data_IF_926380642372
#
_entry.id   IF_926380642372
#
_cell.length_a   1.000
_cell.length_b   1.000
_cell.length_c   1.000
_cell.angle_alpha   90.00
_cell.angle_beta   90.00
_cell.angle_gamma   90.00
#
_symmetry.space_group_name_H-M   'P 1'
#
loop_
_entity.id
_entity.type
_entity.pdbx_description
1 polymer ?
#
# COMPACT_ATOMS: atom_id res chain seq x y z
N UNK A 1 -7.80 9.07 -1.60
CA UNK A 1 -7.64 7.89 -1.66
C UNK A 1 -7.39 7.15 -0.46
N UNK A 2 -7.47 5.46 -0.61
CA UNK A 2 -8.14 4.37 0.46
C UNK A 2 -6.25 4.28 0.54
N UNK A 3 -5.97 3.54 1.85
CA UNK A 3 -4.49 2.97 2.03
C UNK A 3 -4.32 1.84 1.48
N UNK A 4 -5.57 0.59 0.72
CA UNK A 4 -5.29 -0.44 0.05
C UNK A 4 -4.70 0.26 -1.64
N UNK A 5 -5.35 1.05 -2.21
CA UNK A 5 -5.35 1.62 -4.12
C UNK A 5 -3.88 2.09 -3.52
N UNK A 6 -3.47 3.47 -2.14
CA UNK A 6 -2.27 3.70 -2.45
C UNK A 6 -1.37 2.64 -2.19
N UNK A 7 -0.71 2.17 -0.91
CA UNK A 7 -0.11 0.81 -0.99
C UNK A 7 0.08 0.19 -2.20
N UNK A 8 -0.95 -0.46 -2.64
CA UNK A 8 -1.18 -1.20 -4.22
C UNK A 8 -0.24 -0.24 -5.48
N UNK A 9 -0.49 0.96 -5.44
CA UNK A 9 -0.25 1.81 -6.86
C UNK A 9 1.50 2.32 -6.14
N UNK A 10 1.66 1.90 -4.95
CA UNK A 10 3.05 2.70 -4.30
C UNK A 10 4.16 1.03 -4.80
N UNK A 11 3.41 -0.09 -4.37
CA UNK A 11 4.35 -1.62 -4.49
C UNK A 11 4.21 -2.25 -5.66
N UNK A 12 3.37 -1.86 -6.46
CA UNK A 12 3.00 -3.08 -7.63
C UNK A 12 3.28 -2.01 -8.73
N UNK A 13 2.60 -0.94 -8.98
CA UNK A 13 2.75 0.09 -9.83
C UNK A 13 2.23 1.43 -9.70
N UNK A 14 2.42 2.34 -9.84
CA UNK A 14 1.41 3.75 -10.19
C UNK A 14 0.28 4.02 -11.34
N UNK A 15 0.65 2.48 -12.52
CA UNK A 15 -0.41 2.31 -13.16
C UNK A 15 -1.71 1.42 -13.19
N UNK A 16 -1.80 1.01 -11.86
CA UNK A 16 -2.78 -0.03 -12.19
C UNK A 16 -4.47 0.69 -12.57
N UNK A 17 -5.26 -0.08 -12.70
CA UNK A 17 -6.48 -0.04 -12.97
C UNK A 17 -7.13 -0.35 -11.34
N UNK A 18 -6.70 -1.67 -11.55
CA UNK A 18 -7.81 -2.77 -10.67
C UNK A 18 -6.18 -2.57 -9.40
N UNK A 19 -7.24 -3.24 -7.84
CA UNK A 19 -6.60 -3.26 -6.90
C UNK A 19 -6.97 -4.39 -5.62
N UNK A 20 -5.91 -4.76 -4.83
CA UNK A 20 -6.41 -5.51 -3.89
C UNK A 20 -6.53 -5.20 -2.82
N UNK A 21 -6.98 -5.67 -1.59
CA UNK A 21 -7.11 -5.04 -0.71
C UNK A 21 -5.55 -5.59 0.27
N UNK A 22 -5.64 -4.88 1.39
CA UNK A 22 -4.05 -5.16 2.40
C UNK A 22 -3.98 -6.75 2.48
N UNK A 23 -4.87 -7.20 2.77
CA UNK A 23 -5.01 -9.29 3.01
C UNK A 23 -4.62 -9.35 2.35
N UNK A 24 -5.64 -9.07 0.74
CA UNK A 24 -4.98 -9.93 -0.72
C UNK A 24 -3.45 -9.92 -1.24
N UNK A 25 -2.72 -8.54 -1.60
CA UNK A 25 -1.86 -8.00 -1.19
C UNK A 25 -1.23 -8.36 -0.71
N UNK A 26 -1.20 -8.81 0.48
CA UNK A 26 0.05 -9.59 1.76
C UNK A 26 0.00 -10.60 1.65
N UNK A 27 -0.94 -11.79 1.34
CA UNK A 27 -0.94 -13.12 0.32
C UNK A 27 -0.65 -12.79 -1.01
N UNK A 28 -0.46 -12.73 -1.99
CA UNK A 28 0.42 -12.46 -3.40
C UNK A 28 1.66 -12.16 -2.79
N UNK A 29 2.40 -11.29 -2.05
CA UNK A 29 3.65 -10.52 -1.84
C UNK A 29 4.08 -11.89 -0.58
N UNK A 30 3.20 -12.56 -0.11
CA UNK A 30 4.18 -13.49 0.62
C UNK A 30 4.42 -13.04 2.18
N UNK A 31 3.99 -11.63 2.66
CA UNK A 31 4.80 -11.31 3.57
C UNK A 31 3.14 -10.76 4.82
N UNK A 32 1.79 -11.10 4.50
CA UNK A 32 1.00 -10.95 4.92
C UNK A 32 0.88 -9.70 5.34
N UNK A 33 -0.72 -9.31 6.37
CA UNK A 33 -1.18 -7.90 6.34
C UNK A 33 0.09 -6.86 7.23
N UNK A 34 0.58 -7.59 8.50
CA UNK A 34 1.63 -6.21 9.07
C UNK A 34 2.57 -5.51 8.46
N UNK A 35 3.20 -6.31 8.09
CA UNK A 35 4.31 -5.34 7.09
C UNK A 35 3.91 -4.12 6.08
N UNK A 36 2.93 -5.04 5.60
CA UNK A 36 2.27 -3.49 4.55
C UNK A 36 1.60 -2.35 5.13
N UNK A 37 1.18 -2.73 6.45
CA UNK A 37 0.95 -1.46 7.65
C UNK A 37 1.76 -0.88 7.90
N UNK A 38 2.86 -1.55 8.49
CA UNK A 38 3.90 -0.67 8.73
C UNK A 38 4.80 0.32 7.75
N UNK A 39 4.48 -0.30 6.39
CA UNK A 39 4.97 1.03 5.44
C UNK A 39 3.64 1.82 5.10
N UNK A 40 2.39 1.28 5.56
CA UNK A 40 1.45 2.41 5.52
C UNK A 40 1.54 3.86 5.93
N UNK A 41 1.92 3.14 7.59
CA UNK A 41 2.02 4.11 8.42
C UNK A 41 3.60 4.60 8.35
N UNK A 42 4.35 4.00 7.53
CA UNK A 42 6.06 4.96 7.76
C UNK A 42 5.76 5.97 6.52
N UNK A 43 5.15 5.73 5.40
CA UNK A 43 4.69 6.85 4.67
C UNK A 43 3.90 7.92 4.95
N UNK A 44 2.88 7.76 5.52
CA UNK A 44 2.05 8.48 6.56
C UNK A 44 2.54 9.45 7.17
N UNK A 45 3.89 9.06 7.80
CA UNK A 45 4.63 9.62 9.11
C UNK A 45 5.64 10.47 8.46
N UNK A 46 6.33 9.85 7.32
CA UNK A 46 6.94 11.02 6.26
C UNK A 46 6.54 12.00 5.38
N UNK A 47 5.35 12.06 5.87
CA UNK A 47 4.67 13.46 5.06
C UNK A 47 5.03 13.62 3.69
N UNK A 48 5.81 13.04 3.02
CA UNK A 48 6.96 13.15 1.63
C UNK A 48 5.85 12.62 0.72
N UNK A 49 5.51 11.04 0.62
CA UNK A 49 4.60 10.70 -0.37
C UNK A 49 2.89 11.39 -0.33
N UNK A 50 3.30 11.53 -1.91
CA UNK A 50 1.31 11.88 -1.85
C UNK A 50 0.45 11.21 -2.13
N UNK A 51 0.53 10.02 -2.33
CA UNK A 51 0.20 8.70 -2.16
C UNK A 51 -0.79 8.76 -0.34
N UNK A 52 -0.50 9.36 0.17
CA UNK A 52 -0.12 9.28 1.95
C UNK A 52 -0.90 10.66 2.43
N UNK A 53 -0.73 11.24 2.00
CA UNK A 53 -0.93 13.07 2.32
C UNK A 53 -2.42 13.03 2.73
#
# INVERSE_FOLDING_TARGET
MTDDVAIYLKLVTHNAQDFLCIDCLGEQLKCGREPIEQLIQYFRKSGNCVLFR
#
